data_IF_061998366151
#
_entry.id   IF_061998366151
#
_cell.length_a   1.000
_cell.length_b   1.000
_cell.length_c   1.000
_cell.angle_alpha   90.00
_cell.angle_beta   90.00
_cell.angle_gamma   90.00
#
_symmetry.space_group_name_H-M   'P 1'
#
loop_
_entity.id
_entity.type
_entity.pdbx_description
1 polymer ?
#
# COMPACT_ATOMS: atom_id res chain seq x y z
N UNK A 1 -13.15 14.44 1.33
CA UNK A 1 -12.02 14.73 -0.25
C UNK A 1 -12.42 13.45 -0.66
N UNK A 2 -12.78 12.80 -2.33
CA UNK A 2 -12.51 11.81 -2.63
C UNK A 2 -11.65 12.01 -3.60
N UNK A 3 -10.62 10.95 -4.20
CA UNK A 3 -9.77 11.11 -5.05
C UNK A 3 -9.60 9.93 -5.72
N UNK A 4 -9.82 10.07 -7.43
CA UNK A 4 -9.98 9.13 -8.15
C UNK A 4 -8.90 9.21 -9.31
N UNK A 5 -7.75 8.40 -9.62
CA UNK A 5 -6.31 8.34 -10.85
C UNK A 5 -6.60 7.42 -11.18
N UNK A 6 -6.47 8.15 -12.52
CA UNK A 6 -6.26 7.14 -14.14
C UNK A 6 -5.13 7.50 -14.99
N UNK A 7 -4.57 6.66 -15.71
CA UNK A 7 -3.43 7.11 -16.60
C UNK A 7 -3.58 6.61 -18.08
N UNK A 8 -2.95 7.21 -18.66
CA UNK A 8 -2.76 6.10 -20.35
C UNK A 8 -0.97 6.46 -20.65
N UNK A 9 -0.84 5.98 -21.90
CA UNK A 9 0.09 6.30 -21.91
C UNK A 9 1.64 7.27 -21.64
N UNK A 10 0.73 8.24 -22.28
CA UNK A 10 1.42 9.77 -21.90
C UNK A 10 1.12 10.90 -20.68
N UNK A 11 -0.30 10.18 -20.17
CA UNK A 11 -0.46 11.21 -19.28
C UNK A 11 -1.52 10.91 -18.03
N UNK A 12 -1.28 11.53 -17.12
CA UNK A 12 -1.95 11.17 -15.40
C UNK A 12 -3.02 11.66 -15.46
N UNK A 13 -4.07 11.49 -15.01
CA UNK A 13 -5.33 12.08 -14.88
C UNK A 13 -5.92 12.51 -13.47
N UNK A 14 -6.03 13.30 -12.77
CA UNK A 14 -6.27 13.09 -11.12
C UNK A 14 -7.29 13.73 -11.31
N UNK A 15 -8.58 12.97 -10.65
CA UNK A 15 -9.46 13.81 -10.18
C UNK A 15 -9.93 14.50 -8.68
N UNK A 16 -10.13 15.38 -8.11
CA UNK A 16 -10.06 15.58 -6.74
C UNK A 16 -12.23 15.88 -6.80
N UNK A 17 -12.94 15.50 -5.83
CA UNK A 17 -13.99 15.38 -5.52
C UNK A 17 -13.82 16.00 -4.46
N UNK A 18 -14.44 17.55 -3.94
CA UNK A 18 -15.11 17.87 -2.51
C UNK A 18 -16.76 17.63 -2.36
N UNK A 19 -17.02 17.20 -1.13
CA UNK A 19 -18.10 17.54 -0.45
C UNK A 19 -18.78 18.67 -0.97
N UNK A 20 -18.87 19.79 -0.88
CA UNK A 20 -19.38 20.73 -2.01
C UNK A 20 -18.75 21.63 -2.55
N UNK A 21 -19.39 22.78 -3.25
CA UNK A 21 -18.80 23.59 -4.25
C UNK A 21 -17.69 24.29 -4.15
N UNK A 22 -16.88 24.62 -4.82
CA UNK A 22 -15.15 25.59 -5.03
C UNK A 22 -16.04 26.62 -5.24
N UNK A 23 -15.77 27.76 -4.42
CA UNK A 23 -16.59 29.27 -4.38
C UNK A 23 -15.36 30.14 -4.57
N UNK A 24 -15.35 31.01 -5.20
CA UNK A 24 -14.08 31.92 -5.15
C UNK A 24 -14.31 32.86 -3.47
N UNK A 25 -12.64 32.82 -3.17
CA UNK A 25 -12.67 33.41 -1.70
C UNK A 25 -12.87 34.84 -1.97
N UNK A 26 -13.63 35.62 -0.67
CA UNK A 26 -13.97 37.25 -1.06
C UNK A 26 -12.32 37.72 -0.74
N UNK A 27 -11.58 37.56 0.18
CA UNK A 27 -10.49 38.03 0.23
C UNK A 27 -9.04 38.00 0.23
N UNK A 28 -8.66 36.60 -0.42
CA UNK A 28 -7.55 35.94 -0.39
C UNK A 28 -7.56 34.53 -1.10
N UNK A 29 -6.59 34.16 -1.67
CA UNK A 29 -6.39 32.76 -2.15
C UNK A 29 -6.53 31.45 -1.46
N UNK A 30 -7.66 30.33 -2.23
CA UNK A 30 -8.02 29.07 -1.59
C UNK A 30 -7.17 28.40 -2.58
N UNK A 31 -6.36 27.61 -2.08
CA UNK A 31 -5.43 26.45 -2.69
C UNK A 31 -6.29 24.76 -2.78
N UNK A 32 -6.15 23.74 -3.39
CA UNK A 32 -5.78 22.87 -3.39
C UNK A 32 -4.55 22.08 -3.80
N UNK A 33 -3.80 21.63 -2.80
CA UNK A 33 -2.49 20.49 -2.84
C UNK A 33 -2.53 19.33 -3.19
N UNK A 34 -2.22 18.87 -4.56
CA UNK A 34 -2.05 17.40 -4.65
C UNK A 34 -0.49 17.20 -4.35
N UNK A 35 -0.18 15.84 -3.50
CA UNK A 35 1.56 15.98 -3.11
C UNK A 35 1.71 14.56 -4.02
N UNK A 36 2.81 14.47 -4.33
CA UNK A 36 3.04 13.21 -4.92
C UNK A 36 4.74 12.53 -4.66
N UNK A 37 4.63 11.99 -3.70
CA UNK A 37 5.86 11.11 -3.86
C UNK A 37 5.93 9.91 -4.57
N UNK A 38 6.86 9.77 -5.80
CA UNK A 38 7.54 8.80 -6.72
C UNK A 38 8.40 8.03 -6.77
N UNK A 39 9.15 8.19 -5.09
CA UNK A 39 10.63 7.24 -5.15
C UNK A 39 10.20 6.64 -3.67
N UNK A 40 8.88 6.11 -3.15
CA UNK A 40 8.74 5.63 -2.47
C UNK A 40 9.06 5.32 -0.80
N UNK A 41 9.76 6.45 -0.89
CA UNK A 41 10.43 6.74 0.83
C UNK A 41 9.47 7.02 1.82
N UNK A 42 8.21 7.64 1.95
CA UNK A 42 7.06 7.70 2.58
C UNK A 42 6.68 6.92 3.79
N UNK A 43 7.36 5.19 2.80
CA UNK A 43 7.05 4.15 3.70
C UNK A 43 7.59 3.66 4.83
N UNK A 44 8.59 4.91 5.16
CA UNK A 44 9.50 4.87 6.32
C UNK A 44 8.96 5.53 7.61
N UNK A 45 7.65 5.88 6.82
CA UNK A 45 6.84 7.11 7.67
C UNK A 45 6.59 8.44 8.23
N UNK A 46 7.63 9.44 7.37
CA UNK A 46 7.60 10.10 7.01
C UNK A 46 7.45 10.67 5.48
N UNK A 47 6.30 11.17 5.54
CA UNK A 47 5.92 11.96 3.84
C UNK A 47 6.98 12.48 3.96
N UNK A 48 7.56 12.03 2.63
CA UNK A 48 8.56 12.81 1.17
C UNK A 48 8.04 12.91 0.27
N UNK A 49 7.95 13.97 -0.27
CA UNK A 49 7.49 14.03 -2.19
C UNK A 49 8.23 14.88 -3.07
N UNK A 50 8.27 14.36 -3.67
CA UNK A 50 9.18 15.00 -4.92
C UNK A 50 8.81 16.04 -5.89
N UNK A 51 7.32 15.67 -5.97
CA UNK A 51 6.60 16.66 -6.63
C UNK A 51 4.96 17.48 -5.98
N UNK A 52 4.55 18.42 -6.20
CA UNK A 52 3.39 18.75 -5.87
C UNK A 52 2.23 19.63 -6.97
N UNK A 53 1.23 19.03 -6.93
CA UNK A 53 -0.24 20.29 -8.37
C UNK A 53 -0.24 21.15 -6.85
N UNK A 54 -0.75 21.88 -7.30
CA UNK A 54 -0.88 23.67 -6.91
C UNK A 54 -2.16 24.22 -7.82
N UNK A 55 -3.25 23.67 -7.20
CA UNK A 55 -4.41 23.92 -8.16
C UNK A 55 -4.93 25.63 -6.74
N UNK A 56 -4.72 26.73 -7.41
CA UNK A 56 -5.63 28.04 -6.97
C UNK A 56 -6.48 28.92 -7.23
N UNK A 57 -7.42 29.39 -6.48
CA UNK A 57 -8.62 30.41 -7.14
C UNK A 57 -8.37 31.56 -6.17
N UNK A 58 -8.03 32.66 -7.23
CA UNK A 58 -7.57 33.80 -6.16
C UNK A 58 -8.76 35.33 -5.88
N UNK A 59 -8.63 35.24 -5.21
CA UNK A 59 -9.67 36.76 -4.97
C UNK A 59 -10.14 37.25 -6.29
N UNK A 60 -11.32 37.79 -6.49
CA UNK A 60 -12.08 37.69 -8.35
C UNK A 60 -12.20 36.92 -8.96
N UNK A 61 -11.84 35.63 -8.93
CA UNK A 61 -12.40 33.83 -9.27
C UNK A 61 -11.62 33.77 -10.11
N UNK A 62 -9.98 34.01 -11.14
CA UNK A 62 -9.10 33.26 -11.19
C UNK A 62 -8.81 32.12 -11.05
N UNK A 63 -8.63 31.19 -11.83
CA UNK A 63 -8.01 30.11 -11.54
C UNK A 63 -6.69 29.94 -11.91
N UNK A 64 -5.77 29.11 -11.54
CA UNK A 64 -4.44 28.42 -12.15
C UNK A 64 -4.38 27.35 -11.06
N UNK A 65 -3.82 26.12 -12.13
CA UNK A 65 -3.05 24.79 -11.92
C UNK A 65 -1.45 24.88 -12.28
N UNK A 66 -0.42 24.52 -11.24
CA UNK A 66 0.90 24.47 -11.44
C UNK A 66 1.09 23.01 -11.09
N UNK A 67 2.47 22.83 -11.91
CA UNK A 67 2.92 21.27 -10.85
C UNK A 67 4.66 22.16 -10.68
N UNK A 68 4.53 21.68 -9.52
CA UNK A 68 6.15 22.31 -8.46
C UNK A 68 6.80 21.38 -8.30
N UNK A 69 7.86 21.28 -8.21
CA UNK A 69 8.75 20.08 -7.85
C UNK A 69 8.96 20.35 -6.13
N UNK A 70 9.44 19.41 -5.61
CA UNK A 70 9.62 19.61 -4.00
C UNK A 70 10.37 20.88 -3.18
N UNK A 71 11.07 21.80 -4.02
CA UNK A 71 12.01 22.90 -3.97
C UNK A 71 11.36 24.13 -4.17
N UNK A 72 9.84 24.34 -4.29
CA UNK A 72 8.86 25.07 -5.22
C UNK A 72 9.19 25.41 -6.45
N UNK A 73 9.77 25.15 -7.18
CA UNK A 73 10.11 25.77 -8.79
C UNK A 73 9.29 24.95 -9.48
N UNK A 74 8.90 25.92 -10.49
CA UNK A 74 7.90 25.32 -11.60
C UNK A 74 8.35 24.70 -12.05
N UNK A 75 7.29 23.39 -12.63
CA UNK A 75 8.08 22.36 -13.26
C UNK A 75 7.17 22.41 -14.76
N UNK A 76 5.99 22.99 -14.44
CA UNK A 76 4.55 23.66 -15.80
C UNK A 76 4.06 24.17 -14.87
N UNK A 77 3.71 25.71 -15.47
CA UNK A 77 3.15 26.47 -14.99
C UNK A 77 1.98 26.71 -15.83
N UNK A 78 1.17 25.76 -16.32
CA UNK A 78 -0.18 25.99 -16.98
C UNK A 78 -0.86 23.98 -17.21
N UNK A 79 -0.80 23.57 -16.29
CA UNK A 79 -1.59 22.38 -16.27
C UNK A 79 -3.22 22.41 -17.00
N UNK A 80 -3.01 21.67 -17.60
CA UNK A 80 -5.00 21.68 -17.93
C UNK A 80 -5.53 20.63 -17.12
N UNK A 81 -6.61 21.83 -16.32
CA UNK A 81 -7.74 21.08 -16.25
C UNK A 81 -9.44 21.23 -16.28
N UNK A 82 -9.96 20.77 -15.68
CA UNK A 82 -11.62 20.76 -15.89
C UNK A 82 -12.18 20.16 -14.86
N UNK A 83 -13.19 21.57 -14.37
CA UNK A 83 -13.94 21.54 -13.58
C UNK A 83 -13.66 22.89 -12.20
N UNK A 84 -13.86 22.89 -11.37
CA UNK A 84 -13.19 23.58 -10.76
C UNK A 84 -14.40 24.98 -10.15
N UNK A 85 -13.81 26.45 -9.73
CA UNK A 85 -14.83 26.88 -9.30
C UNK A 85 -16.29 27.06 -10.16
N UNK A 86 -17.70 26.95 -9.25
CA UNK A 86 -18.57 26.22 -9.77
C UNK A 86 -19.07 24.79 -9.52
N UNK A 87 -17.94 24.12 -9.98
CA UNK A 87 -18.84 22.42 -9.52
C UNK A 87 -17.83 21.99 -8.32
N UNK A 88 -18.32 21.18 -7.91
CA UNK A 88 -17.16 20.03 -6.66
C UNK A 88 -16.59 19.59 -7.04
N UNK A 89 -15.88 19.28 -8.13
CA UNK A 89 -14.41 18.61 -8.58
C UNK A 89 -13.68 19.31 -9.19
N UNK A 90 -12.51 18.59 -9.11
CA UNK A 90 -11.65 19.67 -10.28
C UNK A 90 -10.67 18.13 -10.90
N UNK A 91 -10.68 18.45 -11.97
CA UNK A 91 -9.80 17.00 -13.18
C UNK A 91 -8.33 17.68 -13.87
N UNK A 92 -7.55 17.27 -13.37
CA UNK A 92 -6.21 17.72 -13.59
C UNK A 92 -5.45 16.71 -14.45
N UNK A 93 -4.80 17.04 -15.39
CA UNK A 93 -4.15 16.02 -16.70
C UNK A 93 -2.65 16.84 -16.31
N UNK A 94 -1.96 15.50 -16.14
CA UNK A 94 -0.11 15.70 -16.03
C UNK A 94 -0.03 15.18 -17.25
N UNK A 95 1.25 15.48 -18.00
CA UNK A 95 1.94 14.89 -18.59
C UNK A 95 2.88 14.15 -17.88
N UNK A 96 3.31 12.43 -18.41
CA UNK A 96 4.33 11.61 -17.68
C UNK A 96 5.52 12.36 -17.75
N UNK A 97 5.83 12.82 -18.84
CA UNK A 97 7.23 13.26 -19.21
C UNK A 97 7.52 14.99 -18.09
N UNK A 98 6.81 15.57 -17.49
CA UNK A 98 6.85 16.13 -16.60
C UNK A 98 7.75 15.68 -15.21
N UNK A 99 7.14 14.91 -15.12
CA UNK A 99 7.92 13.77 -13.69
C UNK A 99 9.33 12.91 -14.05
N UNK A 100 10.25 13.63 -13.37
CA UNK A 100 11.18 12.86 -13.61
C UNK A 100 11.06 11.84 -12.84
N UNK A 101 11.68 10.39 -13.42
CA UNK A 101 11.96 8.96 -12.32
C UNK A 101 10.45 8.81 -12.06
N UNK A 102 9.57 8.88 -13.01
CA UNK A 102 8.07 8.27 -12.53
C UNK A 102 8.17 6.91 -12.94
N UNK A 103 8.41 5.92 -11.98
CA UNK A 103 8.63 4.67 -11.64
C UNK A 103 6.70 3.69 -11.89
N UNK A 104 7.14 3.09 -11.44
CA UNK A 104 5.28 1.93 -11.77
C UNK A 104 4.34 2.44 -10.90
N UNK A 105 4.43 2.97 -9.66
CA UNK A 105 3.59 3.91 -8.93
C UNK A 105 3.95 5.01 -8.59
N UNK A 106 3.15 5.47 -7.71
CA UNK A 106 3.15 6.75 -7.13
C UNK A 106 2.32 7.02 -6.02
N UNK A 107 2.42 7.52 -5.12
CA UNK A 107 1.67 8.05 -3.84
C UNK A 107 1.33 9.79 -3.83
N UNK A 108 0.28 9.92 -3.16
CA UNK A 108 -1.11 11.15 -3.67
C UNK A 108 -1.51 11.40 -1.68
N UNK A 109 -0.70 12.86 -1.31
CA UNK A 109 -1.81 13.27 -0.14
C UNK A 109 -1.91 14.22 -1.16
N UNK A 110 -3.34 14.86 -0.11
CA UNK A 110 -4.04 15.91 -0.82
C UNK A 110 -4.30 16.74 0.71
N UNK A 111 -4.01 18.11 0.46
CA UNK A 111 -4.08 19.08 1.09
C UNK A 111 -4.63 20.46 0.50
N UNK A 112 -5.95 20.57 1.21
CA UNK A 112 -6.92 21.96 1.01
C UNK A 112 -6.55 23.74 2.41
N UNK A 113 -6.02 24.52 1.36
CA UNK A 113 -5.42 25.43 1.87
C UNK A 113 -6.54 26.70 1.93
N UNK A 114 -6.70 27.24 3.00
CA UNK A 114 -7.08 28.82 2.97
C UNK A 114 -6.46 29.44 3.88
N UNK A 115 -6.14 30.80 3.30
CA UNK A 115 -5.64 31.97 4.30
C UNK A 115 -4.16 31.19 4.75
N UNK A 116 -3.61 30.47 4.08
CA UNK A 116 -2.45 30.34 4.78
C UNK A 116 -2.12 28.76 5.95
N UNK A 117 -3.23 28.14 6.38
CA UNK A 117 -3.61 27.03 6.92
C UNK A 117 -4.04 26.09 6.27
N UNK A 118 -3.51 25.03 6.66
CA UNK A 118 -4.62 23.90 6.22
C UNK A 118 -6.07 23.74 6.85
N UNK A 119 -7.26 23.40 5.84
CA UNK A 119 -8.26 23.20 5.94
C UNK A 119 -8.72 21.40 6.45
N UNK A 120 -8.30 21.01 5.20
CA UNK A 120 -8.69 19.49 5.54
C UNK A 120 -7.66 18.76 4.82
N UNK A 121 -7.45 17.34 4.67
CA UNK A 121 -6.09 16.61 4.56
C UNK A 121 -6.44 15.13 4.08
N UNK A 122 -6.33 14.76 3.38
CA UNK A 122 -6.77 13.35 2.87
C UNK A 122 -5.42 12.58 2.07
N UNK A 123 -5.45 11.10 2.83
CA UNK A 123 -5.91 10.41 3.67
C UNK A 123 -5.65 11.15 5.08
N UNK A 124 -6.08 10.99 6.11
CA UNK A 124 -5.84 11.07 7.88
C UNK A 124 -6.03 10.38 8.66
N UNK A 125 -5.55 9.61 9.07
CA UNK A 125 -6.16 9.02 10.18
C UNK A 125 -5.27 9.88 11.40
N UNK A 126 -4.95 10.42 11.59
CA UNK A 126 -4.29 11.83 12.91
C UNK A 126 -3.31 11.16 13.92
N UNK A 127 -2.58 10.02 13.26
CA UNK A 127 -1.66 9.23 14.23
C UNK A 127 -0.54 9.09 13.04
N UNK A 128 0.97 9.05 13.66
CA UNK A 128 1.55 9.46 13.34
C UNK A 128 2.42 7.98 11.85
N UNK A 129 2.05 7.95 10.58
CA UNK A 129 2.79 7.50 9.73
C UNK A 129 1.69 7.79 8.65
N UNK A 130 1.70 9.02 7.61
CA UNK A 130 1.03 9.54 6.81
C UNK A 130 0.59 8.19 5.80
N UNK A 131 -0.97 8.34 6.16
CA UNK A 131 -1.95 7.50 4.91
C UNK A 131 -1.81 8.18 3.57
N UNK A 132 -1.49 7.10 2.66
CA UNK A 132 -1.06 7.97 1.07
C UNK A 132 -2.25 7.54 0.67
N UNK A 133 -2.96 7.77 -0.63
CA UNK A 133 -3.28 7.04 -1.76
C UNK A 133 -2.24 6.06 -2.34
N UNK A 134 -2.65 5.12 -3.39
CA UNK A 134 -0.99 4.29 -3.98
C UNK A 134 -1.98 4.39 -5.15
N UNK A 135 -1.10 4.58 -6.54
CA UNK A 135 -1.68 4.77 -7.61
C UNK A 135 -0.64 3.68 -8.20
N UNK A 136 -1.19 2.96 -9.16
CA UNK A 136 0.16 2.20 -10.01
C UNK A 136 0.02 2.30 -11.21
N UNK A 137 0.49 2.73 -12.40
CA UNK A 137 0.96 2.86 -13.86
C UNK A 137 0.72 1.33 -14.00
N UNK A 138 1.70 0.45 -13.40
CA UNK A 138 1.25 -1.28 -14.23
C UNK A 138 1.04 -2.01 -12.55
N UNK A 139 -0.23 -2.20 -12.01
CA UNK A 139 -0.28 -3.11 -10.82
C UNK A 139 0.56 -4.36 -10.86
N UNK A 140 1.13 -4.45 -9.69
CA UNK A 140 1.77 -5.79 -9.60
C UNK A 140 0.95 -6.73 -9.90
N UNK A 141 1.92 -8.34 -10.17
CA UNK A 141 1.18 -9.17 -10.16
C UNK A 141 1.88 -10.36 -9.90
N UNK A 142 1.27 -11.56 -8.70
CA UNK A 142 2.42 -12.65 -8.59
C UNK A 142 2.92 -13.58 -10.00
N UNK A 143 4.20 -13.62 -9.89
CA UNK A 143 4.22 -14.92 -10.03
C UNK A 143 3.42 -16.32 -10.31
N UNK A 144 3.69 -16.68 -8.57
CA UNK A 144 3.18 -17.86 -8.50
C UNK A 144 1.67 -17.96 -8.31
N UNK A 145 1.27 -19.18 -8.04
CA UNK A 145 -0.42 -19.74 -7.94
C UNK A 145 -0.37 -19.09 -6.70
N UNK A 146 -1.78 -18.48 -5.96
CA UNK A 146 -1.99 -18.20 -4.74
C UNK A 146 -2.18 -19.40 -4.67
N UNK A 147 -1.95 -19.45 -3.15
CA UNK A 147 -2.17 -20.62 -1.92
C UNK A 147 -3.03 -19.90 -1.26
N UNK A 148 -4.54 -21.01 -0.91
CA UNK A 148 -5.77 -20.38 0.25
C UNK A 148 -6.27 -21.22 0.94
N UNK A 149 -6.55 -20.45 2.20
CA UNK A 149 -7.14 -21.09 3.51
C UNK A 149 -8.35 -20.40 3.37
N UNK A 150 -9.62 -21.05 3.76
CA UNK A 150 -10.87 -20.45 3.31
C UNK A 150 -11.14 -20.54 5.33
N UNK A 151 -11.83 -20.04 5.79
CA UNK A 151 -12.03 -19.63 6.83
C UNK A 151 -13.83 -21.21 7.17
N UNK A 152 -13.01 -21.49 8.59
CA UNK A 152 -13.81 -22.77 8.31
C UNK A 152 -14.73 -22.24 9.88
N UNK A 153 -14.53 -21.79 10.23
CA UNK A 153 -15.51 -20.98 11.88
C UNK A 153 -16.62 -20.17 11.46
N UNK A 154 -16.96 -19.75 12.43
CA UNK A 154 -18.66 -19.21 12.29
C UNK A 154 -18.57 -17.87 12.02
N UNK A 155 -19.99 -18.28 11.19
CA UNK A 155 -20.21 -16.49 10.56
C UNK A 155 -20.30 -15.64 11.51
N UNK A 156 -20.12 -14.60 11.48
CA UNK A 156 -20.09 -13.05 12.31
C UNK A 156 -21.45 -12.10 11.30
N UNK A 157 -22.30 -11.83 12.61
CA UNK A 157 -23.21 -11.43 12.03
C UNK A 157 -23.58 -10.00 11.35
N UNK A 158 -22.37 -9.22 11.23
CA UNK A 158 -21.86 -8.21 10.13
C UNK A 158 -20.59 -8.83 9.34
N UNK A 159 -21.26 -9.55 7.73
CA UNK A 159 -20.36 -9.86 7.06
C UNK A 159 -19.39 -9.25 6.58
N UNK A 160 -19.59 -8.24 6.96
CA UNK A 160 -18.06 -7.14 6.66
C UNK A 160 -16.94 -7.31 7.58
N UNK A 161 -17.27 -7.70 8.67
CA UNK A 161 -15.76 -7.86 9.59
C UNK A 161 -15.36 -9.52 9.50
N UNK A 162 -16.17 -10.41 9.08
CA UNK A 162 -16.20 -11.53 8.31
C UNK A 162 -15.04 -12.31 6.81
N UNK A 163 -14.07 -13.26 7.65
CA UNK A 163 -13.03 -13.19 6.26
C UNK A 163 -13.72 -14.53 6.22
N UNK A 164 -13.87 -14.07 4.60
CA UNK A 164 -14.47 -15.55 3.91
C UNK A 164 -12.91 -16.46 3.65
N UNK A 165 -11.69 -15.58 3.63
CA UNK A 165 -10.60 -16.84 2.93
C UNK A 165 -9.14 -15.65 2.67
N UNK A 166 -8.41 -16.46 3.36
CA UNK A 166 -7.03 -15.39 3.04
C UNK A 166 -6.29 -16.46 2.30
N UNK A 167 -5.12 -15.26 1.52
CA UNK A 167 -4.60 -16.40 0.06
C UNK A 167 -3.23 -15.65 0.30
N UNK A 168 -2.24 -16.19 -0.10
CA UNK A 168 -1.18 -15.43 -0.41
C UNK A 168 -0.14 -16.21 -1.85
N UNK A 169 0.71 -15.17 -2.57
CA UNK A 169 0.82 -15.47 -3.51
C UNK A 169 2.56 -14.60 -3.38
N UNK A 170 3.21 -15.17 -4.41
CA UNK A 170 4.44 -14.29 -4.72
C UNK A 170 5.17 -14.08 -5.82
N UNK A 171 6.84 -12.98 -5.27
CA UNK A 171 7.33 -13.50 -7.05
C UNK A 171 8.63 -13.24 -6.21
N UNK A 172 9.62 -12.45 -7.10
CA UNK A 172 11.12 -12.38 -7.19
C UNK A 172 11.44 -11.07 -5.56
N UNK A 173 10.28 -10.46 -5.21
CA UNK A 173 10.93 -9.48 -4.59
C UNK A 173 9.87 -9.02 -3.59
N UNK A 174 8.86 -9.96 -3.87
CA UNK A 174 7.61 -9.43 -2.63
C UNK A 174 6.43 -10.37 -2.69
N UNK A 175 6.05 -10.30 -1.59
CA UNK A 175 4.75 -11.32 -0.93
C UNK A 175 3.76 -10.82 -1.22
N UNK A 176 2.12 -11.72 -1.62
CA UNK A 176 1.21 -10.46 -2.09
C UNK A 176 0.11 -11.55 -0.96
N UNK A 177 -0.93 -10.76 -0.31
CA UNK A 177 -1.55 -11.28 0.35
C UNK A 177 -3.01 -10.43 0.25
N UNK A 178 -4.22 -11.11 -0.25
CA UNK A 178 -5.31 -11.82 -0.43
C UNK A 178 -5.79 -12.02 0.83
N UNK A 179 -6.88 -10.66 1.28
CA UNK A 179 -7.88 -10.99 2.20
C UNK A 179 -9.28 -11.13 1.61
N UNK A 180 -10.10 -11.94 1.91
CA UNK A 180 -11.17 -12.19 1.03
C UNK A 180 -12.89 -11.88 2.29
N UNK A 181 -13.64 -11.00 1.89
CA UNK A 181 -14.30 -10.79 3.15
C UNK A 181 -15.92 -11.65 2.88
N UNK A 182 -16.90 -11.48 3.72
CA UNK A 182 -18.00 -12.26 2.70
C UNK A 182 -19.10 -11.30 2.43
N UNK A 183 -18.84 -10.20 3.18
CA UNK A 183 -19.27 -8.40 2.20
C UNK A 183 -18.44 -7.86 1.85
N UNK A 184 -18.61 -6.69 1.41
CA UNK A 184 -18.39 -5.60 1.43
C UNK A 184 -17.31 -4.35 2.42
N UNK A 185 -16.21 -3.48 2.65
CA UNK A 185 -16.24 -2.54 3.31
C UNK A 185 -16.01 -1.41 2.50
N UNK A 186 -17.01 -0.39 3.05
CA UNK A 186 -16.73 0.95 2.80
C UNK A 186 -15.33 1.33 3.13
N UNK A 187 -15.21 2.42 2.14
CA UNK A 187 -13.76 3.21 2.23
C UNK A 187 -13.99 4.20 3.29
N UNK A 188 -13.87 3.89 4.83
CA UNK A 188 -14.37 5.38 5.41
C UNK A 188 -13.52 4.71 7.23
N UNK A 189 -12.09 5.54 7.56
CA UNK A 189 -11.41 5.29 8.34
C UNK A 189 -12.01 6.19 9.65
N UNK A 190 -11.96 5.75 10.45
CA UNK A 190 -12.97 6.30 11.99
C UNK A 190 -12.87 5.25 12.99
N UNK A 191 -13.11 5.81 14.29
CA UNK A 191 -13.28 4.92 15.34
C UNK A 191 -14.25 3.73 15.83
N UNK A 192 -15.28 3.75 14.97
CA UNK A 192 -15.60 2.21 15.03
C UNK A 192 -15.37 1.57 13.85
N UNK A 193 -14.34 1.52 13.18
CA UNK A 193 -14.00 0.76 12.15
C UNK A 193 -13.26 -0.62 12.72
N UNK A 194 -13.17 -1.37 11.77
CA UNK A 194 -12.68 -3.06 11.95
C UNK A 194 -11.16 -2.82 11.26
N UNK A 195 -10.62 -3.29 12.44
CA UNK A 195 -8.61 -3.46 12.40
C UNK A 195 -8.92 -5.05 11.91
N UNK A 196 -8.57 -5.17 10.75
CA UNK A 196 -7.84 -6.27 9.63
C UNK A 196 -6.32 -6.46 10.36
N UNK A 197 -6.26 -7.88 10.47
CA UNK A 197 -4.72 -8.56 10.87
C UNK A 197 -4.42 -9.69 10.09
N UNK A 198 -3.05 -9.61 9.74
CA UNK A 198 -2.67 -10.47 8.91
C UNK A 198 -1.12 -11.08 9.55
N UNK A 199 -1.88 -12.03 10.50
CA UNK A 199 -0.32 -12.98 11.24
C UNK A 199 1.21 -13.51 10.07
N UNK A 200 2.15 -13.71 10.52
CA UNK A 200 2.89 -14.04 9.84
C UNK A 200 4.09 -15.07 10.84
N UNK A 201 3.82 -16.13 10.77
CA UNK A 201 4.86 -16.95 11.61
C UNK A 201 6.27 -17.62 10.28
N UNK A 202 7.16 -16.48 10.85
CA UNK A 202 8.62 -16.71 9.77
C UNK A 202 9.06 -17.74 9.60
N UNK A 203 9.53 -18.46 11.23
CA UNK A 203 10.17 -19.61 11.52
C UNK A 203 9.64 -21.28 11.76
N UNK A 204 8.31 -20.70 11.83
CA UNK A 204 6.76 -21.48 11.98
C UNK A 204 7.19 -22.36 13.26
N UNK A 205 8.35 -21.20 14.14
CA UNK A 205 8.11 -21.85 15.86
C UNK A 205 7.15 -21.25 16.27
N UNK A 206 6.13 -22.30 17.17
CA UNK A 206 5.13 -21.77 18.37
C UNK A 206 5.85 -21.49 19.42
N UNK A 207 6.91 -21.73 19.64
CA UNK A 207 8.32 -20.79 20.65
C UNK A 207 8.13 -19.32 20.65
N UNK A 208 8.34 -19.25 19.03
CA UNK A 208 9.14 -17.47 19.07
C UNK A 208 7.67 -16.69 18.88
N UNK A 209 7.38 -15.13 18.50
CA UNK A 209 6.99 -14.41 18.04
C UNK A 209 5.86 -14.43 19.21
N UNK A 210 4.51 -13.74 18.73
CA UNK A 210 3.03 -13.63 19.41
C UNK A 210 2.24 -14.58 19.42
N UNK A 211 1.43 -14.80 20.43
CA UNK A 211 0.62 -16.18 20.51
C UNK A 211 -1.11 -15.20 19.71
N UNK A 212 -1.09 -15.99 18.83
CA UNK A 212 -2.40 -15.37 18.17
C UNK A 212 -3.77 -16.01 18.59
N UNK A 213 -4.73 -15.99 19.52
CA UNK A 213 -6.09 -16.24 19.97
C UNK A 213 -6.55 -16.91 19.17
N UNK A 214 -7.10 -18.28 19.15
CA UNK A 214 -7.86 -18.82 18.63
C UNK A 214 -6.60 -19.82 17.37
N UNK A 215 -5.71 -19.69 17.11
CA UNK A 215 -4.69 -20.53 16.29
C UNK A 215 -4.00 -21.13 17.28
N UNK A 216 -3.60 -22.45 17.20
CA UNK A 216 -3.16 -23.45 17.62
C UNK A 216 -1.95 -23.57 17.15
N UNK A 217 -0.28 -23.65 17.73
CA UNK A 217 0.85 -24.01 16.58
C UNK A 217 1.53 -22.95 16.07
N UNK A 218 1.27 -21.81 17.07
CA UNK A 218 1.89 -20.31 16.01
C UNK A 218 2.35 -19.44 16.70
N UNK A 219 3.48 -18.96 16.18
CA UNK A 219 4.11 -17.89 16.55
C UNK A 219 4.37 -16.70 16.01
N UNK A 220 3.49 -15.92 15.79
CA UNK A 220 3.96 -14.19 14.80
C UNK A 220 4.47 -13.78 15.14
N UNK A 221 6.10 -13.71 13.92
CA UNK A 221 6.91 -13.21 14.16
C UNK A 221 6.72 -11.53 13.85
N UNK A 222 5.68 -11.54 13.08
CA UNK A 222 5.55 -10.66 11.98
C UNK A 222 3.60 -10.20 11.63
N UNK A 223 3.38 -8.76 11.84
CA UNK A 223 1.59 -8.65 11.44
C UNK A 223 1.92 -7.37 10.71
N UNK A 224 0.81 -7.20 10.18
CA UNK A 224 0.31 -7.00 8.92
C UNK A 224 -0.83 -6.13 9.72
N UNK A 225 -0.93 -4.83 10.11
CA UNK A 225 -2.50 -4.27 10.58
C UNK A 225 -2.48 -2.78 9.70
N UNK A 226 -4.39 -3.16 9.36
CA UNK A 226 -4.84 -2.18 8.19
C UNK A 226 -6.25 -1.86 8.73
N UNK A 227 -6.56 -1.11 8.52
CA UNK A 227 -7.86 0.07 8.35
C UNK A 227 -8.14 -0.23 7.71
N UNK A 228 -9.64 -0.83 6.45
CA UNK A 228 -9.70 -0.12 5.30
C UNK A 228 -9.94 1.12 4.89
N UNK A 229 -8.91 1.78 4.13
CA UNK A 229 -9.11 3.32 4.07
C UNK A 229 -7.98 3.96 4.12
N UNK A 230 -7.11 3.11 5.12
CA UNK A 230 -5.80 3.56 5.63
C UNK A 230 -4.62 2.90 5.07
N UNK A 231 -3.51 3.00 5.21
CA UNK A 231 -1.86 2.61 4.54
C UNK A 231 -2.06 1.35 5.85
N UNK A 232 -1.77 -0.07 5.27
CA UNK A 232 -1.30 -1.13 6.04
C UNK A 232 0.15 -0.58 6.34
N UNK A 233 -0.34 -1.05 8.12
CA UNK A 233 1.37 -0.90 8.55
C UNK A 233 1.82 -2.48 8.90
N UNK A 234 3.12 -2.89 8.23
CA UNK A 234 4.39 -3.72 8.96
C UNK A 234 4.48 -4.01 10.42
N UNK A 235 4.51 -4.78 11.18
CA UNK A 235 4.99 -5.04 12.67
C UNK A 235 6.07 -5.86 12.78
N UNK A 236 6.76 -5.98 13.67
CA UNK A 236 7.82 -7.10 14.56
C UNK A 236 7.37 -7.32 15.59
N UNK A 237 7.36 -8.86 16.43
CA UNK A 237 7.36 -9.14 17.34
C UNK A 237 8.61 -9.23 18.14
N UNK A 238 8.74 -8.17 19.15
CA UNK A 238 9.52 -8.17 19.79
C UNK A 238 9.56 -8.10 21.49
N UNK A 239 8.42 -8.94 22.00
CA UNK A 239 8.25 -8.74 23.53
C UNK A 239 6.57 -7.84 23.52
N UNK A 240 6.65 -7.04 22.33
CA UNK A 240 5.35 -6.58 21.77
C UNK A 240 5.17 -5.73 20.57
N UNK A 241 4.44 -5.57 19.78
CA UNK A 241 4.16 -5.18 18.29
C UNK A 241 5.27 -4.17 18.12
N UNK A 242 6.34 -3.75 17.30
CA UNK A 242 7.44 -2.70 16.60
C UNK A 242 6.71 -2.21 15.43
N UNK A 243 6.63 -1.27 15.10
CA UNK A 243 6.69 -0.78 13.79
C UNK A 243 7.71 -0.78 12.90
N UNK A 244 7.60 -1.18 11.59
CA UNK A 244 8.67 -1.55 10.80
C UNK A 244 8.36 -0.65 9.27
N UNK A 245 7.30 -0.65 9.25
CA UNK A 245 7.13 0.24 7.83
C UNK A 245 5.81 -0.13 7.38
N UNK A 246 5.47 1.09 6.21
CA UNK A 246 3.86 1.06 5.85
C UNK A 246 4.25 -0.08 4.49
N UNK A 247 3.58 -1.01 4.19
CA UNK A 247 3.12 -1.53 3.30
C UNK A 247 2.01 -1.33 2.10
N UNK A 248 2.23 -1.78 1.00
CA UNK A 248 1.08 -1.43 -0.01
C UNK A 248 -0.13 -2.01 -0.19
N UNK A 249 -1.25 -1.63 -0.55
CA UNK A 249 -2.49 -2.27 -1.28
C UNK A 249 -1.86 -2.09 -2.69
N UNK A 250 -2.41 -2.79 -3.58
CA UNK A 250 -2.35 -3.26 -5.14
C UNK A 250 -3.56 -1.85 -5.65
N UNK A 251 -4.41 -2.05 -5.45
CA UNK A 251 -5.62 -1.61 -5.83
C UNK A 251 -6.29 -0.57 -4.47
N UNK A 252 -7.21 0.24 -4.44
CA UNK A 252 -8.23 0.77 -3.62
C UNK A 252 -8.75 -0.46 -3.50
N UNK A 253 -8.95 -0.66 -1.97
CA UNK A 253 -9.68 -1.56 -1.22
C UNK A 253 -11.44 -1.17 -1.37
N UNK A 254 -11.81 0.17 -1.23
CA UNK A 254 -13.06 0.97 -1.09
C UNK A 254 -14.20 0.08 -1.76
N UNK A 255 -15.42 -0.10 -1.30
CA UNK A 255 -16.51 -1.02 -1.79
C UNK A 255 -16.27 -2.03 -2.77
N UNK A 256 -15.06 -3.16 -2.17
CA UNK A 256 -14.98 -4.31 -2.41
C UNK A 256 -14.47 -5.49 -1.23
N UNK A 257 -15.05 -6.52 -1.83
CA UNK A 257 -15.31 -7.97 -0.97
C UNK A 257 -13.54 -8.36 -0.98
N UNK A 258 -12.25 -7.90 -1.53
CA UNK A 258 -11.09 -8.27 -1.83
C UNK A 258 -9.97 -7.19 -1.82
N UNK A 259 -9.61 -7.55 -0.51
CA UNK A 259 -8.03 -6.20 -0.22
C UNK A 259 -6.93 -7.66 -0.38
N UNK A 260 -6.19 -6.28 -1.52
CA UNK A 260 -4.50 -7.45 -1.52
C UNK A 260 -3.50 -6.69 -1.26
N UNK A 261 -2.80 -6.88 -0.48
CA UNK A 261 -1.44 -6.68 0.11
C UNK A 261 -0.22 -7.03 -0.43
N UNK A 262 0.25 -5.96 -0.46
CA UNK A 262 2.02 -5.92 -0.73
C UNK A 262 2.43 -5.56 -0.34
N UNK A 263 3.62 -6.92 0.01
CA UNK A 263 4.93 -6.79 1.20
C UNK A 263 6.25 -7.09 0.93
N UNK A 264 6.92 -6.16 0.45
CA UNK A 264 8.80 -6.38 0.20
C UNK A 264 9.29 -7.62 1.16
N UNK A 265 9.73 -8.35 0.40
CA UNK A 265 10.38 -9.76 1.03
C UNK A 265 11.99 -8.70 2.15
N UNK A 266 12.16 -7.63 1.67
CA UNK A 266 13.34 -7.26 2.24
C UNK A 266 12.81 -6.33 3.44
N UNK A 267 11.88 -6.32 3.96
CA UNK A 267 10.94 -5.37 5.06
C UNK A 267 10.96 -6.42 6.30
N UNK A 268 11.33 -8.21 5.75
CA UNK A 268 11.32 -8.85 7.12
C UNK A 268 12.41 -9.32 7.15
N UNK A 269 13.43 -8.67 7.87
CA UNK A 269 14.72 -8.57 8.23
C UNK A 269 14.91 -9.15 9.68
N UNK A 270 14.10 -9.08 10.72
CA UNK A 270 14.58 -9.23 12.28
C UNK A 270 14.33 -10.76 12.19
N UNK A 271 13.27 -11.69 11.54
CA UNK A 271 12.94 -13.19 11.19
C UNK A 271 13.56 -13.04 10.22
N UNK A 272 14.49 -13.41 9.12
CA UNK A 272 14.37 -14.17 7.67
C UNK A 272 13.28 -14.64 7.31
N UNK A 273 12.76 -14.61 6.36
CA UNK A 273 11.53 -15.59 5.81
C UNK A 273 12.71 -17.24 5.28
N UNK A 274 11.89 -17.84 5.66
CA UNK A 274 12.16 -19.14 5.16
C UNK A 274 11.89 -19.27 3.76
N UNK A 275 11.51 -20.74 3.26
CA UNK A 275 11.49 -21.50 2.33
C UNK A 275 10.17 -20.98 1.74
N UNK A 276 9.33 -21.11 3.20
CA UNK A 276 7.92 -21.03 3.52
C UNK A 276 7.80 -20.35 4.77
N UNK A 277 6.05 -20.22 5.06
CA UNK A 277 5.63 -19.85 6.06
C UNK A 277 4.42 -20.01 7.00
N UNK A 278 4.00 -20.08 7.68
CA UNK A 278 2.63 -20.08 8.49
C UNK A 278 1.76 -18.68 8.40
N UNK A 279 0.70 -18.89 7.89
CA UNK A 279 0.01 -17.68 8.14
C UNK A 279 -1.33 -18.04 8.44
N UNK A 280 -2.03 -16.63 8.85
CA UNK A 280 -3.40 -16.25 10.08
C UNK A 280 -3.99 -15.09 9.61
N UNK A 281 -5.15 -14.80 9.84
CA UNK A 281 -5.88 -13.39 9.67
C UNK A 281 -6.76 -13.43 10.83
N UNK A 282 -6.95 -12.17 10.89
CA UNK A 282 -7.89 -12.20 12.31
C UNK A 282 -8.56 -10.48 11.95
N UNK A 283 -10.07 -10.54 11.95
CA UNK A 283 -10.90 -9.14 12.24
C UNK A 283 -11.21 -8.86 14.00
N UNK A 284 -11.11 -7.62 14.56
CA UNK A 284 -11.54 -7.43 15.57
C UNK A 284 -12.06 -5.93 15.33
N UNK A 285 -12.73 -5.72 16.25
CA UNK A 285 -13.46 -3.73 16.27
C UNK A 285 -13.63 -3.97 17.88
N UNK A 286 -13.46 -2.25 18.28
CA UNK A 286 -13.67 -2.26 19.41
C UNK A 286 -12.66 -3.19 20.71
N UNK A 287 -11.32 -3.00 20.07
CA UNK A 287 -10.81 -4.13 20.93
C UNK A 287 -11.07 -5.24 21.21
N UNK A 288 -11.85 -5.72 20.64
CA UNK A 288 -12.89 -7.32 20.88
C UNK A 288 -12.54 -8.23 19.51
N UNK A 289 -12.03 -9.16 19.19
CA UNK A 289 -11.84 -10.35 18.59
C UNK A 289 -13.15 -10.91 17.59
N UNK A 290 -13.47 -10.20 16.81
CA UNK A 290 -14.72 -10.76 15.65
C UNK A 290 -14.77 -11.87 14.51
N UNK A 291 -13.64 -12.10 14.32
CA UNK A 291 -13.15 -13.07 13.10
C UNK A 291 -11.65 -13.62 13.16
N UNK A 292 -11.76 -14.77 13.14
CA UNK A 292 -10.06 -15.58 12.73
C UNK A 292 -10.04 -16.89 12.25
N UNK A 293 -9.29 -16.54 11.24
CA UNK A 293 -9.07 -18.27 10.54
C UNK A 293 -8.48 -18.92 11.53
N UNK A 294 -8.78 -20.35 12.20
CA UNK A 294 -8.22 -21.11 13.18
C UNK A 294 -7.27 -22.03 13.02
N UNK A 295 -7.45 -22.09 11.29
CA UNK A 295 -6.04 -23.16 10.86
C UNK A 295 -5.11 -22.28 9.95
N UNK A 296 -3.73 -22.05 10.68
CA UNK A 296 -2.98 -20.87 9.74
C UNK A 296 -2.71 -22.19 8.56
N UNK A 297 -2.19 -21.83 7.74
CA UNK A 297 -2.22 -22.49 6.49
C UNK A 297 -0.05 -22.40 5.73
N UNK A 298 0.42 -22.92 5.58
CA UNK A 298 1.76 -22.87 5.05
C UNK A 298 1.77 -21.98 3.67
N UNK A 299 2.35 -21.46 3.61
CA UNK A 299 3.00 -20.44 2.28
C UNK A 299 4.02 -20.78 1.96
N UNK A 300 4.00 -20.94 0.32
CA UNK A 300 5.87 -21.26 -0.15
C UNK A 300 6.13 -19.75 0.04
N UNK A 301 7.49 -19.54 0.14
CA UNK A 301 8.27 -18.62 -0.66
C UNK A 301 9.47 -18.72 -0.84
N UNK A 302 10.05 -19.41 -2.26
CA UNK A 302 11.41 -20.05 -2.66
C UNK A 302 12.22 -18.64 -2.98
N UNK A 303 13.32 -18.71 -2.10
CA UNK A 303 14.40 -18.39 -2.16
C UNK A 303 14.70 -17.68 -3.18
N UNK A 304 14.85 -16.60 -4.03
CA UNK A 304 14.88 -15.78 -5.49
C UNK A 304 16.14 -17.00 -5.77
N UNK A 305 16.36 -17.60 -6.35
CA UNK A 305 16.84 -18.30 -8.07
C UNK A 305 18.30 -17.74 -8.20
N UNK A 306 18.76 -16.77 -8.22
CA UNK A 306 19.64 -16.50 -8.30
C UNK A 306 21.06 -17.08 -7.10
N UNK A 307 20.67 -17.44 -5.98
CA UNK A 307 21.50 -18.53 -5.88
C UNK A 307 21.90 -19.70 -6.16
N UNK A 308 20.43 -20.09 -6.44
CA UNK A 308 21.02 -21.03 -7.26
C UNK A 308 20.96 -21.57 -8.57
N UNK A 309 20.99 -20.48 -9.37
CA UNK A 309 21.67 -19.87 -10.73
C UNK A 309 23.31 -19.65 -10.75
N UNK A 310 23.74 -19.05 -9.15
CA UNK A 310 24.85 -18.96 -9.40
C UNK A 310 25.41 -20.16 -8.91
N UNK A 311 25.29 -21.09 -8.40
CA UNK A 311 25.46 -22.44 -7.84
C UNK A 311 25.56 -23.44 -9.06
N UNK A 312 24.59 -22.71 -10.13
CA UNK A 312 24.54 -23.76 -11.13
C UNK A 312 25.55 -23.58 -11.73
N UNK A 313 25.91 -22.35 -11.82
CA UNK A 313 27.45 -21.01 -12.88
C UNK A 313 27.88 -21.77 -12.90
N UNK A 314 28.37 -22.29 -11.22
CA UNK A 314 29.90 -22.46 -10.72
C UNK A 314 30.29 -24.05 -11.08
N UNK A 315 29.07 -25.00 -10.60
CA UNK A 315 29.51 -25.90 -10.94
C UNK A 315 29.40 -26.33 -12.85
N UNK A 316 29.20 -25.62 -13.14
CA UNK A 316 29.24 -25.47 -14.88
C UNK A 316 30.33 -25.35 -15.08
N UNK A 317 30.94 -24.59 -14.73
CA UNK A 317 32.97 -23.88 -14.80
C UNK A 317 33.26 -24.40 -14.31
N UNK A 318 32.78 -25.39 -12.93
CA UNK A 318 33.66 -26.30 -12.36
C UNK A 318 33.66 -27.76 -13.41
N UNK A 319 32.99 -28.08 -13.95
CA UNK A 319 32.45 -29.33 -15.05
C UNK A 319 33.72 -28.86 -15.98
N UNK A 320 33.24 -27.58 -16.66
CA UNK A 320 34.41 -27.27 -17.72
C UNK A 320 35.61 -27.53 -17.72
N UNK A 321 36.29 -26.79 -16.43
CA UNK A 321 37.22 -26.91 -16.20
C UNK A 321 38.24 -28.25 -15.50
N UNK A 322 37.71 -29.60 -15.17
CA UNK A 322 37.75 -30.51 -15.00
C UNK A 322 37.74 -31.53 -16.59
N UNK A 323 36.76 -31.15 -17.51
CA UNK A 323 37.06 -31.65 -18.59
C UNK A 323 38.18 -31.54 -19.41
N UNK A 324 38.44 -30.06 -19.44
CA UNK A 324 39.47 -29.57 -20.32
C UNK A 324 41.11 -29.72 -19.73
N UNK A 325 40.86 -29.72 -18.35
CA UNK A 325 42.18 -30.46 -18.06
C UNK A 325 42.40 -32.25 -18.07
N UNK A 326 41.42 -32.96 -18.29
CA UNK A 326 41.53 -34.39 -19.00
C UNK A 326 41.81 -34.17 -20.61
N UNK A 327 41.56 -33.48 -21.24
CA UNK A 327 41.93 -33.15 -22.73
C UNK A 327 43.28 -32.64 -22.81
N UNK A 328 44.11 -32.00 -22.11
CA UNK A 328 45.22 -31.32 -21.93
C UNK A 328 46.65 -32.36 -21.39
N UNK A 329 45.84 -33.73 -20.67
CA UNK A 329 46.82 -34.56 -20.52
C UNK A 329 46.73 -35.62 -21.13
#
# INVERSE_FOLDING_TARGET
LKVDVADTNNFIYINVTLAGSITAPSYSSKSLRIELDIDRDSRSGTWDMEYYILYEIYSGGSESCILMDSSNNAVNTSLNFVGGKGTNYVNITVQKSNINNLGDAFYLYLKTTAFGSSCDEAPNSGTDAGDYYIYYISPPSPTSQWTSQSDSTGEVADSSLDIYSLSSAYDSSYLYFKLTLVGTYGWYGGSDTAVYRIYIDADKNPSTGNSVSGVSDFGADYMIEFIIGYIPKLYYASGSWTFIKNVEYIQNPGDSSEVTILAPKSDFNQVPLGGDVKITAETAQDSTQKDVIETAFISPIPECTIFVSLSIIAVIVAVLFIHRKKTLE
#
